data_IF_709058384214
#
_entry.id   IF_709058384214
#
_cell.length_a   1.000
_cell.length_b   1.000
_cell.length_c   1.000
_cell.angle_alpha   90.00
_cell.angle_beta   90.00
_cell.angle_gamma   90.00
#
_symmetry.space_group_name_H-M   'P 1'
#
loop_
_entity.id
_entity.type
_entity.pdbx_description
1 polymer ?
#
# COMPACT_ATOMS: atom_id res chain seq x y z
N UNK A 1 -8.10 -10.75 29.29
CA UNK A 1 -8.23 -10.14 28.08
C UNK A 1 -7.33 -9.01 27.39
N UNK A 2 -6.51 -9.04 26.50
CA UNK A 2 -5.69 -8.41 25.53
C UNK A 2 -6.71 -7.15 25.67
N UNK A 3 -6.24 -6.43 25.88
CA UNK A 3 -6.75 -4.81 25.66
C UNK A 3 -6.64 -4.67 23.76
N UNK A 4 -8.03 -4.12 22.98
CA UNK A 4 -7.79 -4.28 21.64
C UNK A 4 -6.76 -2.95 21.75
N UNK A 5 -5.86 -3.40 21.20
CA UNK A 5 -4.95 -1.42 21.25
C UNK A 5 -5.18 -0.78 19.82
N UNK A 6 -5.45 0.06 19.08
CA UNK A 6 -5.31 0.50 17.79
C UNK A 6 -4.10 -0.68 17.07
N UNK A 7 -4.36 -0.39 15.62
CA UNK A 7 -3.54 -1.25 14.54
C UNK A 7 -2.94 -0.24 13.88
N UNK A 8 -1.92 -0.46 13.24
CA UNK A 8 -1.29 1.31 12.56
C UNK A 8 -1.62 0.70 11.44
N UNK A 9 -1.86 2.01 10.55
CA UNK A 9 -2.13 2.34 9.14
C UNK A 9 -1.14 3.15 8.69
N UNK A 10 -0.37 2.29 7.73
CA UNK A 10 1.28 3.11 7.55
C UNK A 10 0.46 3.47 5.81
N UNK A 11 1.24 5.05 5.54
CA UNK A 11 1.20 5.44 4.42
C UNK A 11 2.46 6.32 3.88
N UNK A 12 2.68 5.50 2.75
CA UNK A 12 4.32 5.31 2.43
C UNK A 12 4.49 7.73 1.99
N UNK A 13 5.51 7.68 2.06
CA UNK A 13 6.12 8.97 1.67
C UNK A 13 6.02 9.20 -0.06
N UNK A 14 5.52 10.34 -0.10
CA UNK A 14 4.95 11.06 -1.72
C UNK A 14 5.95 10.75 -2.91
N UNK A 15 7.61 10.24 -2.36
CA UNK A 15 8.52 9.78 -3.37
C UNK A 15 9.57 9.02 -2.59
N UNK A 16 9.86 7.94 -3.01
CA UNK A 16 10.93 6.73 -2.74
C UNK A 16 11.54 6.08 -3.74
N UNK A 17 12.79 5.85 -3.28
CA UNK A 17 13.34 4.63 -4.40
C UNK A 17 12.38 3.21 -4.10
N UNK A 18 11.76 2.65 -4.94
CA UNK A 18 10.87 1.40 -4.45
C UNK A 18 12.22 -0.02 -3.73
N UNK A 19 13.36 -0.08 -4.12
CA UNK A 19 14.16 -1.30 -3.72
C UNK A 19 15.23 -0.38 -2.17
N UNK A 20 15.29 0.21 -2.78
CA UNK A 20 15.95 1.01 -1.38
C UNK A 20 14.77 1.38 -0.34
N UNK A 21 13.81 1.78 -0.07
CA UNK A 21 12.48 1.85 0.52
C UNK A 21 12.18 0.42 1.34
N UNK A 22 11.98 -0.34 0.76
CA UNK A 22 11.93 -2.06 0.64
C UNK A 22 12.28 -2.51 2.50
N UNK A 23 13.53 -2.41 2.81
CA UNK A 23 14.52 -2.63 3.82
C UNK A 23 13.50 -1.72 5.04
N UNK A 24 13.39 -0.53 4.67
CA UNK A 24 12.92 0.33 5.38
C UNK A 24 11.60 0.22 5.88
N UNK A 25 10.69 -0.32 4.94
CA UNK A 25 9.14 -1.28 4.96
C UNK A 25 8.95 -2.28 5.55
N UNK A 26 10.29 -3.19 5.54
CA UNK A 26 9.83 -4.51 6.16
C UNK A 26 10.26 -4.09 7.85
N UNK A 27 11.53 -3.47 7.93
CA UNK A 27 11.76 -2.83 9.59
C UNK A 27 10.76 -2.16 10.22
N UNK A 28 9.79 -1.04 9.68
CA UNK A 28 7.89 -0.79 10.46
C UNK A 28 7.47 -1.94 10.18
N UNK A 29 7.15 -2.86 9.34
CA UNK A 29 6.23 -4.02 9.57
C UNK A 29 6.76 -4.85 10.60
N UNK A 30 7.84 -4.79 10.85
CA UNK A 30 8.48 -6.06 12.25
C UNK A 30 8.24 -5.50 13.17
N UNK A 31 8.27 -4.18 13.52
CA UNK A 31 8.34 -3.20 14.81
C UNK A 31 6.99 -3.26 15.70
N UNK A 32 5.81 -3.71 15.16
CA UNK A 32 4.48 -3.65 15.60
C UNK A 32 3.45 -4.03 14.92
N UNK A 33 2.51 -3.97 15.49
CA UNK A 33 1.18 -4.57 14.82
C UNK A 33 0.74 -3.38 13.60
N UNK A 34 0.71 -3.75 12.58
CA UNK A 34 0.51 -2.80 11.24
C UNK A 34 -1.08 -3.78 10.46
N UNK A 35 -2.21 -3.09 10.40
CA UNK A 35 -3.12 -3.43 9.77
C UNK A 35 -3.06 -3.40 8.02
N UNK A 36 -2.70 -2.40 7.61
CA UNK A 36 -1.74 -2.11 6.72
C UNK A 36 -0.96 -1.20 6.02
N UNK A 37 -1.02 -1.41 4.89
CA UNK A 37 0.21 -0.12 3.82
C UNK A 37 -0.63 0.13 2.64
N UNK A 38 -0.75 1.22 2.90
CA UNK A 38 -1.32 2.74 1.72
C UNK A 38 -0.20 3.05 0.62
N UNK A 39 -0.11 2.42 -0.68
CA UNK A 39 1.01 2.95 -1.11
C UNK A 39 -0.07 4.28 -1.57
N UNK A 40 0.81 5.46 -1.65
CA UNK A 40 0.36 6.74 -2.28
C UNK A 40 1.97 7.40 -3.15
N UNK A 41 1.21 7.52 -4.10
CA UNK A 41 1.90 7.79 -5.13
C UNK A 41 1.58 8.69 -6.00
N UNK A 42 1.16 9.94 -5.79
CA UNK A 42 0.17 10.84 -6.58
C UNK A 42 1.41 11.56 -7.37
N UNK A 43 0.80 11.21 -9.00
CA UNK A 43 1.43 12.04 -10.16
C UNK A 43 2.57 11.11 -10.42
N UNK A 44 2.73 9.90 -10.22
CA UNK A 44 3.79 9.05 -10.99
C UNK A 44 3.02 8.26 -11.85
N UNK A 45 3.81 7.52 -12.84
CA UNK A 45 3.37 6.99 -13.80
C UNK A 45 3.24 5.94 -13.67
N UNK A 46 2.71 5.17 -14.29
CA UNK A 46 1.98 3.35 -14.16
C UNK A 46 3.66 2.89 -13.66
N UNK A 47 4.26 2.75 -14.33
CA UNK A 47 5.95 2.23 -14.52
C UNK A 47 6.29 2.57 -13.23
N UNK A 48 6.01 3.50 -12.50
CA UNK A 48 6.77 3.65 -11.19
C UNK A 48 5.70 3.34 -10.22
N UNK A 49 4.34 2.88 -10.32
CA UNK A 49 3.27 2.35 -9.36
C UNK A 49 3.72 0.68 -9.61
N UNK A 50 3.88 0.45 -10.55
CA UNK A 50 3.89 -1.11 -11.02
C UNK A 50 5.41 -1.35 -10.35
N UNK A 51 6.48 -0.70 -10.48
CA UNK A 51 7.80 -1.04 -9.76
C UNK A 51 7.79 -0.84 -8.48
N UNK A 52 6.96 0.24 -7.73
CA UNK A 52 6.69 0.52 -6.50
C UNK A 52 6.02 -0.83 -5.81
N UNK A 53 4.80 -1.38 -6.09
CA UNK A 53 3.95 -2.68 -6.06
C UNK A 53 4.90 -3.82 -6.50
N UNK A 54 5.68 -4.18 -7.23
CA UNK A 54 6.69 -5.14 -7.43
C UNK A 54 7.61 -5.17 -6.43
N UNK A 55 8.35 -4.14 -5.39
CA UNK A 55 9.37 -3.94 -4.20
C UNK A 55 8.36 -4.26 -3.20
N UNK A 56 7.14 -4.00 -2.74
CA UNK A 56 6.52 -4.01 -1.52
C UNK A 56 5.75 -4.63 -1.76
N UNK A 57 4.90 -5.67 -2.38
CA UNK A 57 4.04 -6.84 -2.47
C UNK A 57 4.80 -7.70 -1.42
N UNK A 58 6.47 -8.42 -2.32
CA UNK A 58 6.61 -9.54 -1.19
C UNK A 58 6.79 -9.07 0.02
N UNK A 59 7.67 -7.81 0.66
CA UNK A 59 7.67 -7.50 1.70
C UNK A 59 5.99 -7.49 2.50
N UNK A 60 5.04 -6.91 2.23
CA UNK A 60 4.00 -6.78 2.65
C UNK A 60 3.15 -8.44 2.85
N UNK A 61 3.21 -9.00 1.78
CA UNK A 61 3.07 -10.82 1.93
C UNK A 61 3.71 -11.53 3.09
N UNK A 62 4.83 -11.27 3.06
CA UNK A 62 5.65 -11.92 4.49
C UNK A 62 5.49 -11.57 5.95
N UNK A 63 4.90 -10.67 5.84
CA UNK A 63 4.37 -9.93 7.17
C UNK A 63 2.78 -10.05 7.52
N UNK A 64 2.04 -10.59 6.21
CA UNK A 64 0.61 -10.75 6.04
C UNK A 64 -0.21 -9.53 6.34
N UNK A 65 0.65 -8.36 6.04
CA UNK A 65 -0.06 -6.86 6.34
C UNK A 65 -0.62 -6.68 4.48
N UNK A 66 -1.45 -6.27 4.20
CA UNK A 66 -2.37 -5.62 2.64
C UNK A 66 -1.69 -4.92 2.76
N UNK A 67 -1.84 -4.69 1.46
CA UNK A 67 -1.38 -3.56 0.51
C UNK A 67 -2.05 -3.30 -0.08
N UNK A 68 -2.37 -1.54 -0.03
CA UNK A 68 -3.28 -0.99 -0.23
C UNK A 68 -3.45 0.06 -1.64
N UNK A 69 -3.57 -0.15 -2.60
CA UNK A 69 -3.37 0.91 -3.72
C UNK A 69 -4.25 2.59 -3.64
N UNK A 70 -3.86 4.08 -3.98
CA UNK A 70 -4.53 4.50 -3.96
C UNK A 70 -5.35 5.14 -4.86
N UNK A 71 -6.00 5.77 -4.83
CA UNK A 71 -6.53 6.59 -6.41
C UNK A 71 -7.24 6.10 -7.79
N UNK A 72 -5.84 4.69 -7.83
CA UNK A 72 -5.91 3.88 -9.15
C UNK A 72 -6.33 2.75 -9.41
N UNK A 73 -8.13 2.07 -9.33
CA UNK A 73 -8.46 0.64 -9.44
C UNK A 73 -7.91 0.23 -10.83
N UNK A 74 -7.47 0.93 -11.55
CA UNK A 74 -7.09 0.05 -12.89
C UNK A 74 -5.80 -0.45 -12.20
N UNK A 75 -4.71 -0.04 -11.81
CA UNK A 75 -3.32 -0.16 -11.62
C UNK A 75 -3.70 -1.10 -10.40
N UNK A 76 -4.58 -1.04 -9.56
CA UNK A 76 -4.23 -1.73 -8.58
C UNK A 76 -5.10 -3.27 -8.61
N UNK A 77 -5.88 -3.63 -9.13
CA UNK A 77 -6.16 -4.68 -10.47
C UNK A 77 -5.13 -5.44 -11.03
N UNK A 78 -4.80 -4.30 -11.47
CA UNK A 78 -3.77 -5.04 -13.08
C UNK A 78 -2.38 -5.56 -12.03
N UNK A 79 -2.00 -4.98 -11.12
CA UNK A 79 -0.57 -5.54 -9.67
C UNK A 79 -1.20 -6.29 -9.06
N UNK A 80 -2.14 -6.85 -8.94
CA UNK A 80 -3.32 -7.85 -7.66
C UNK A 80 -3.28 -7.05 -5.97
N UNK A 81 -2.93 -5.56 -6.13
CA UNK A 81 -3.30 -5.17 -4.30
C UNK A 81 -4.37 -5.54 -3.78
N UNK A 82 -4.74 -5.87 -2.33
CA UNK A 82 -5.40 -5.92 -2.07
C UNK A 82 -6.53 -5.48 -1.66
N UNK A 83 -6.27 -4.23 -2.21
CA UNK A 83 -7.43 -3.55 -2.11
C UNK A 83 -7.32 -1.90 -2.95
N UNK A 84 -7.96 -1.03 -2.60
CA UNK A 84 -7.63 0.30 -2.84
C UNK A 84 -8.52 1.23 -2.18
N UNK A 85 -7.46 2.48 -1.82
CA UNK A 85 -8.60 3.62 -1.17
C UNK A 85 -8.44 4.67 -1.88
N UNK A 86 -9.79 5.33 -1.98
CA UNK A 86 -10.88 6.24 -3.25
C UNK A 86 -11.13 7.15 -2.26
N UNK A 87 -10.76 8.37 -2.45
CA UNK A 87 -11.45 9.70 -2.24
C UNK A 87 -12.44 9.89 -3.02
N UNK A 88 -13.42 11.54 -2.59
CA UNK A 88 -14.42 11.93 -2.99
C UNK A 88 -14.57 12.02 -4.18
N UNK A 89 -13.34 12.60 -5.14
CA UNK A 89 -12.75 13.31 -6.06
C UNK A 89 -12.41 11.99 -7.09
N UNK A 90 -12.50 11.20 -6.63
CA UNK A 90 -11.70 9.66 -7.14
C UNK A 90 -12.54 9.13 -8.06
N UNK A 91 -12.30 7.46 -8.83
CA UNK A 91 -13.08 6.61 -9.32
C UNK A 91 -14.26 6.57 -8.52
N UNK A 92 -15.68 6.66 -8.90
CA UNK A 92 -17.00 5.71 -7.63
C UNK A 92 -16.73 4.40 -7.11
N UNK A 93 -17.68 4.42 -6.36
CA UNK A 93 -17.46 3.39 -5.69
C UNK A 93 -17.98 1.93 -6.30
N UNK A 94 -18.68 2.44 -7.55
CA UNK A 94 -18.93 1.44 -8.15
C UNK A 94 -17.84 0.74 -9.01
N UNK A 95 -16.95 1.42 -9.75
CA UNK A 95 -15.78 1.43 -10.76
C UNK A 95 -14.62 0.89 -9.31
N UNK A 96 -14.36 0.88 -8.33
CA UNK A 96 -13.69 0.54 -7.30
C UNK A 96 -13.99 -1.16 -6.77
N UNK A 97 -14.74 -1.24 -7.30
CA UNK A 97 -15.90 -2.81 -6.45
C UNK A 97 -15.29 -4.06 -7.38
#
# INVERSE_FOLDING_TARGET
MQAETCRLYLITPPAFEPRAFAGTLAAALAADDVAAVQLRLKGADDDAVRRAVQAFRPVCDAHGVPLIMNDRPDLARDTGCDGIHIGQEDASYAEAR
#
